data_IF_514703664437
#
_entry.id   IF_514703664437
#
_cell.length_a   1.000
_cell.length_b   1.000
_cell.length_c   1.000
_cell.angle_alpha   90.00
_cell.angle_beta   90.00
_cell.angle_gamma   90.00
#
_symmetry.space_group_name_H-M   'P 1'
#
loop_
_entity.id
_entity.type
_entity.pdbx_description
1 polymer ?
#
# COMPACT_ATOMS: atom_id res chain seq x y z
N UNK A 1 4.56 25.18 16.16
CA UNK A 1 3.81 24.04 15.30
C UNK A 1 5.06 23.96 14.00
N UNK A 2 5.41 22.84 14.00
CA UNK A 2 5.67 23.12 12.29
C UNK A 2 4.90 22.32 11.40
N UNK A 3 4.32 23.17 10.65
CA UNK A 3 2.89 22.76 9.73
C UNK A 3 3.69 21.87 8.50
N UNK A 4 4.85 21.59 8.62
CA UNK A 4 5.34 20.91 7.47
C UNK A 4 4.95 19.51 7.89
N UNK A 5 4.75 19.07 8.56
CA UNK A 5 3.96 17.56 8.89
C UNK A 5 3.20 17.12 8.91
N UNK A 6 2.27 17.82 9.51
CA UNK A 6 0.33 17.13 8.93
C UNK A 6 0.59 17.08 7.00
N UNK A 7 1.80 17.49 6.17
CA UNK A 7 1.94 17.24 4.73
C UNK A 7 2.62 16.23 4.33
N UNK A 8 3.38 15.54 5.74
CA UNK A 8 3.64 13.80 4.88
C UNK A 8 2.66 13.08 4.91
N UNK A 9 1.95 12.84 5.35
CA UNK A 9 0.86 12.04 4.75
C UNK A 9 0.20 12.20 3.11
N UNK A 10 -0.33 13.67 3.13
CA UNK A 10 -0.38 13.24 1.24
C UNK A 10 0.57 13.47 0.76
N UNK A 11 1.72 14.14 1.06
CA UNK A 11 3.55 13.59 0.35
C UNK A 11 3.12 12.23 -0.20
N UNK A 12 3.33 11.09 1.45
CA UNK A 12 3.22 10.07 1.40
C UNK A 12 2.89 9.51 0.78
N UNK A 13 1.60 9.69 -0.24
CA UNK A 13 0.27 9.11 -0.91
C UNK A 13 0.88 9.22 -2.04
N UNK A 14 1.34 10.02 -2.46
CA UNK A 14 1.66 11.17 -4.15
C UNK A 14 2.72 10.07 -4.07
N UNK A 15 3.88 9.78 -3.06
CA UNK A 15 4.91 8.83 -3.32
C UNK A 15 4.35 7.72 -4.09
N UNK A 16 3.67 7.10 -3.25
CA UNK A 16 3.22 5.59 -2.94
C UNK A 16 2.65 5.94 -4.36
N UNK A 17 1.16 6.46 -4.99
CA UNK A 17 1.17 6.58 -6.41
C UNK A 17 1.94 6.73 -7.17
N UNK A 18 3.32 7.18 -7.05
CA UNK A 18 4.52 7.52 -7.88
C UNK A 18 5.06 6.06 -8.37
N UNK A 19 5.53 5.39 -7.18
CA UNK A 19 6.10 4.10 -7.29
C UNK A 19 5.01 3.08 -7.79
N UNK A 20 3.53 3.27 -7.17
CA UNK A 20 2.81 1.94 -8.22
C UNK A 20 2.65 2.36 -9.75
N UNK A 21 2.74 3.89 -9.74
CA UNK A 21 2.93 3.91 -11.40
C UNK A 21 3.77 3.97 -12.63
N UNK A 22 5.07 3.93 -11.42
CA UNK A 22 6.34 3.43 -11.89
C UNK A 22 6.87 1.89 -12.30
N UNK A 23 5.81 0.95 -11.51
CA UNK A 23 5.27 -0.53 -11.32
C UNK A 23 4.61 -1.02 -12.02
N UNK A 24 3.88 0.26 -13.34
CA UNK A 24 2.97 -0.29 -14.07
C UNK A 24 1.35 -0.44 -13.34
N UNK A 25 1.14 -0.54 -12.19
CA UNK A 25 0.54 -1.11 -10.66
C UNK A 25 -0.84 0.14 -10.23
N UNK A 26 -0.49 1.52 -11.25
CA UNK A 26 -1.65 2.80 -10.22
C UNK A 26 -2.75 2.38 -10.55
N UNK A 27 -3.14 1.44 -11.58
CA UNK A 27 -4.74 0.55 -11.08
C UNK A 27 -4.65 -0.82 -10.92
N UNK A 28 -5.35 -1.80 -10.16
CA UNK A 28 -4.73 -3.28 -9.85
C UNK A 28 -5.66 -3.63 -11.12
N UNK A 29 -4.56 -4.45 -11.75
CA UNK A 29 -4.76 -5.28 -13.20
C UNK A 29 -5.55 -6.39 -12.95
N UNK A 30 -6.36 -6.68 -14.01
CA UNK A 30 -7.41 -7.84 -14.02
C UNK A 30 -6.79 -8.99 -13.08
N UNK A 31 -7.84 -9.62 -12.30
CA UNK A 31 -7.37 -11.03 -11.61
C UNK A 31 -7.29 -12.26 -12.45
N UNK A 32 -7.52 -11.80 -13.74
CA UNK A 32 -7.12 -12.90 -15.27
C UNK A 32 -6.02 -12.70 -15.87
N UNK A 33 -5.17 -11.23 -15.35
CA UNK A 33 -4.03 -10.45 -16.04
C UNK A 33 -3.09 -12.24 -16.79
N UNK A 34 -2.35 -12.01 -17.17
CA UNK A 34 -1.35 -13.15 -17.71
C UNK A 34 -0.21 -12.57 -16.88
N UNK A 35 0.43 -13.49 -15.79
CA UNK A 35 1.97 -13.71 -15.25
C UNK A 35 3.12 -13.15 -16.61
N UNK A 36 3.26 -13.07 -17.41
CA UNK A 36 3.67 -12.20 -17.75
C UNK A 36 4.01 -10.85 -17.74
N UNK A 37 3.37 -9.99 -18.05
CA UNK A 37 2.75 -8.86 -17.55
C UNK A 37 3.83 -8.29 -16.38
N UNK A 38 3.59 -9.07 -15.42
CA UNK A 38 4.65 -8.86 -13.97
C UNK A 38 5.60 -9.20 -13.93
N UNK A 39 6.58 -10.37 -14.76
CA UNK A 39 7.13 -11.06 -14.75
C UNK A 39 8.29 -10.11 -15.72
N UNK A 40 7.77 -10.01 -17.31
CA UNK A 40 8.47 -8.90 -18.29
C UNK A 40 8.80 -7.68 -17.83
N UNK A 41 8.16 -6.98 -16.34
CA UNK A 41 8.40 -5.97 -15.48
C UNK A 41 8.67 -5.73 -14.68
N UNK A 42 9.84 -6.71 -14.13
CA UNK A 42 10.01 -7.43 -12.78
C UNK A 42 10.86 -5.92 -12.17
N UNK A 43 11.81 -5.53 -13.09
CA UNK A 43 13.12 -4.33 -12.75
C UNK A 43 11.77 -2.92 -12.27
N UNK A 44 11.17 -2.48 -12.99
CA UNK A 44 10.17 -1.47 -12.67
C UNK A 44 9.32 -1.73 -11.76
N UNK A 45 8.92 -3.38 -11.25
CA UNK A 45 8.11 -3.46 -10.36
C UNK A 45 9.04 -3.25 -8.69
N UNK A 46 9.76 -3.93 -8.69
CA UNK A 46 10.54 -3.51 -7.63
C UNK A 46 10.74 -2.44 -7.73
N UNK A 47 11.10 -1.62 -8.55
CA UNK A 47 11.90 -0.04 -8.02
C UNK A 47 10.54 1.09 -7.62
N UNK A 48 9.46 0.36 -8.26
CA UNK A 48 8.41 1.19 -7.89
C UNK A 48 8.00 0.65 -6.38
N UNK A 49 7.88 -0.83 -6.08
CA UNK A 49 7.39 -1.06 -4.60
C UNK A 49 8.59 -0.52 -3.52
N UNK A 50 9.81 -0.11 -3.59
CA UNK A 50 10.74 0.63 -3.02
C UNK A 50 10.14 2.04 -2.77
N UNK A 51 9.73 2.68 -3.90
CA UNK A 51 9.73 3.94 -3.79
C UNK A 51 8.19 4.18 -2.76
N UNK A 52 7.23 3.21 -3.46
CA UNK A 52 6.13 3.24 -2.43
C UNK A 52 6.11 3.20 -1.20
N UNK A 53 6.49 2.38 -0.82
CA UNK A 53 7.37 1.75 0.74
C UNK A 53 7.74 3.36 1.77
N UNK A 54 9.06 3.57 0.66
CA UNK A 54 9.20 5.17 0.82
C UNK A 54 8.06 5.87 1.37
N UNK A 55 7.27 6.09 1.09
CA UNK A 55 5.97 7.07 0.85
C UNK A 55 5.28 5.89 2.45
N UNK A 56 4.69 4.94 1.83
CA UNK A 56 4.10 4.29 3.36
C UNK A 56 4.74 4.86 4.44
N UNK A 57 6.25 4.80 4.60
CA UNK A 57 7.20 5.25 5.99
C UNK A 57 6.40 6.52 6.54
N UNK A 58 5.85 7.25 5.37
CA UNK A 58 5.75 8.79 6.16
C UNK A 58 4.75 9.07 6.61
N UNK A 59 3.60 7.81 6.90
CA UNK A 59 2.91 7.79 7.45
C UNK A 59 2.91 7.90 9.27
N UNK A 60 4.51 7.24 9.02
CA UNK A 60 4.51 6.97 10.86
C UNK A 60 4.37 8.38 11.51
N UNK A 61 5.33 9.00 10.85
CA UNK A 61 5.00 10.59 11.55
C UNK A 61 3.88 11.50 10.95
N UNK A 62 3.22 11.18 9.98
CA UNK A 62 1.85 11.64 10.00
C UNK A 62 0.81 11.42 10.84
N UNK A 63 0.82 10.10 11.38
CA UNK A 63 -0.22 9.61 12.10
C UNK A 63 0.05 10.13 13.71
N UNK A 64 1.27 10.04 14.24
CA UNK A 64 2.09 10.73 15.75
C UNK A 64 1.65 12.14 15.42
N UNK A 65 1.57 13.04 14.27
CA UNK A 65 0.92 14.36 14.23
C UNK A 65 -0.37 14.24 14.66
N UNK A 66 -1.32 13.53 13.72
CA UNK A 66 -3.11 13.37 13.60
C UNK A 66 -3.73 13.30 15.31
N UNK A 67 -2.23 12.13 16.13
CA UNK A 67 -2.81 11.34 17.15
C UNK A 67 -2.79 13.14 17.95
N UNK A 68 -1.78 13.76 18.43
CA UNK A 68 -1.73 14.71 18.51
C UNK A 68 -2.45 15.90 18.68
N UNK A 69 -3.12 16.08 17.09
CA UNK A 69 -4.11 16.79 17.08
C UNK A 69 -5.33 16.52 17.57
N UNK A 70 -6.12 15.05 17.90
CA UNK A 70 -7.30 14.96 18.51
C UNK A 70 -6.87 14.93 19.78
N UNK A 71 -5.76 14.92 20.62
CA UNK A 71 -5.35 15.32 21.90
C UNK A 71 -6.06 16.10 22.09
N UNK A 72 -5.47 16.99 21.30
CA UNK A 72 -5.51 18.84 21.60
C UNK A 72 -7.02 19.00 21.17
N UNK A 73 -7.69 18.24 20.41
CA UNK A 73 -9.17 18.97 20.46
C UNK A 73 -10.03 18.47 21.34
N UNK A 74 -9.81 17.56 21.63
CA UNK A 74 -10.46 16.53 23.02
C UNK A 74 -10.32 17.21 24.88
N UNK A 75 -9.35 18.23 24.63
CA UNK A 75 -8.98 19.04 25.45
C UNK A 75 -8.30 18.18 26.44
N UNK A 76 -7.25 17.39 26.07
CA UNK A 76 -6.38 16.20 27.11
C UNK A 76 -6.76 15.09 26.96
N UNK A 77 -8.24 14.70 27.06
CA UNK A 77 -9.20 13.33 27.02
C UNK A 77 -8.49 12.55 25.71
N UNK A 78 -7.92 11.51 25.68
CA UNK A 78 -7.00 10.39 25.42
C UNK A 78 -7.59 8.93 24.14
N UNK A 79 -9.01 9.31 24.43
CA UNK A 79 -9.42 8.32 24.09
C UNK A 79 -9.53 7.87 22.65
N UNK A 80 -9.99 9.40 22.14
CA UNK A 80 -10.11 9.37 19.95
C UNK A 80 -8.54 9.23 19.98
N UNK A 81 -7.89 9.89 20.72
CA UNK A 81 -5.97 9.68 20.54
C UNK A 81 -5.76 8.34 20.27
N UNK A 82 -5.58 7.88 21.41
CA UNK A 82 -5.25 6.66 21.51
C UNK A 82 -6.12 5.57 20.08
N UNK A 83 -7.46 5.87 19.73
CA UNK A 83 -7.79 4.83 18.62
C UNK A 83 -7.46 5.51 17.45
N UNK A 84 -6.81 6.70 17.27
CA UNK A 84 -5.75 7.24 16.20
C UNK A 84 -5.13 6.76 16.22
N UNK A 85 -4.21 6.46 17.04
CA UNK A 85 -2.76 5.51 16.71
C UNK A 85 -2.76 4.10 16.62
N UNK A 86 -4.02 3.32 17.14
CA UNK A 86 -4.37 1.70 16.78
C UNK A 86 -4.78 1.80 15.41
N UNK A 87 -5.70 2.38 15.20
CA UNK A 87 -5.89 2.75 13.71
C UNK A 87 -4.82 2.98 12.38
N UNK A 88 -4.10 4.29 12.95
CA UNK A 88 -3.18 4.59 12.23
C UNK A 88 -1.89 3.41 12.03
N UNK A 89 -1.76 3.08 12.89
CA UNK A 89 -0.49 1.66 12.75
C UNK A 89 -1.31 1.11 11.98
N UNK A 90 -2.30 0.71 11.92
CA UNK A 90 -2.97 -0.93 11.20
C UNK A 90 -3.25 -0.25 9.69
N UNK A 91 -3.60 0.96 9.22
CA UNK A 91 -3.37 1.83 8.21
C UNK A 91 -2.27 1.40 7.96
N UNK A 92 -1.10 1.78 8.45
CA UNK A 92 0.73 1.85 7.87
C UNK A 92 0.33 0.35 7.19
N UNK A 93 0.36 -1.16 8.31
CA UNK A 93 0.86 -2.07 8.33
C UNK A 93 -0.26 -2.61 6.95
N UNK A 94 -1.26 -2.25 6.44
CA UNK A 94 -2.38 -2.50 6.01
C UNK A 94 -1.70 -1.82 4.31
N UNK A 95 -0.88 -1.06 4.43
CA UNK A 95 -0.76 0.25 2.94
C UNK A 95 0.83 -1.38 3.33
N UNK A 96 1.69 -1.48 4.17
CA UNK A 96 3.17 -1.69 3.93
C UNK A 96 3.29 -3.23 3.17
N UNK A 97 2.34 -4.43 3.81
CA UNK A 97 2.02 -5.69 3.71
C UNK A 97 2.02 -6.02 2.21
N UNK A 98 0.93 -5.18 1.80
CA UNK A 98 0.49 -5.75 0.72
C UNK A 98 2.09 -5.22 -1.04
N UNK A 99 2.58 -4.43 -0.36
CA UNK A 99 4.08 -3.78 -1.54
C UNK A 99 5.08 -4.89 -1.26
N UNK A 100 5.16 -5.21 -0.01
CA UNK A 100 5.96 -6.35 0.36
C UNK A 100 5.64 -7.47 -0.62
N UNK A 101 4.38 -8.25 -0.95
CA UNK A 101 4.06 -9.19 -1.40
C UNK A 101 4.00 -9.43 -2.71
N UNK A 102 3.91 -7.72 -3.54
CA UNK A 102 3.56 -7.80 -4.71
C UNK A 102 5.82 -7.73 -4.83
N UNK A 103 6.37 -7.04 -4.14
CA UNK A 103 7.76 -7.53 -4.40
C UNK A 103 8.34 -8.73 -4.53
N UNK A 104 7.25 -9.80 -3.10
CA UNK A 104 7.88 -11.05 -3.23
C UNK A 104 7.40 -12.09 -4.84
N UNK A 105 6.62 -11.46 -4.69
CA UNK A 105 5.94 -11.94 -6.17
C UNK A 105 6.91 -11.54 -7.22
N UNK A 106 7.95 -10.70 -8.02
CA UNK A 106 8.39 -10.52 -9.15
C UNK A 106 10.34 -10.78 -8.05
N UNK A 107 10.30 -11.05 -7.16
CA UNK A 107 11.75 -11.51 -6.23
C UNK A 107 12.78 -12.50 -6.92
N UNK A 108 12.37 -13.87 -7.31
CA UNK A 108 12.63 -14.86 -7.51
C UNK A 108 12.79 -14.70 -9.40
N UNK A 109 14.11 -15.14 -9.96
CA UNK A 109 13.76 -15.39 -11.38
C UNK A 109 13.02 -16.63 -11.88
N UNK A 110 12.11 -16.44 -12.36
CA UNK A 110 11.79 -18.28 -12.96
C UNK A 110 10.84 -18.57 -11.97
N UNK A 111 10.16 -18.28 -10.74
CA UNK A 111 9.42 -18.33 -10.32
C UNK A 111 8.03 -19.26 -10.97
N UNK A 112 7.26 -19.93 -10.52
CA UNK A 112 6.37 -20.55 -11.34
C UNK A 112 4.63 -19.50 -11.43
N UNK A 113 4.10 -19.61 -12.41
CA UNK A 113 3.24 -18.52 -12.53
C UNK A 113 2.59 -18.43 -11.45
N UNK A 114 1.91 -19.58 -10.96
CA UNK A 114 0.83 -19.80 -10.13
C UNK A 114 1.18 -19.03 -8.57
N UNK A 115 2.28 -19.51 -8.26
CA UNK A 115 3.22 -18.50 -6.60
C UNK A 115 3.58 -17.27 -7.23
N UNK A 116 3.73 -16.63 -8.44
CA UNK A 116 3.40 -15.32 -8.66
C UNK A 116 1.94 -14.45 -8.57
N UNK A 117 0.82 -15.52 -9.02
CA UNK A 117 -0.45 -14.80 -9.30
C UNK A 117 -0.88 -14.79 -7.66
N UNK A 118 -0.90 -15.98 -7.11
CA UNK A 118 -1.24 -15.91 -5.03
C UNK A 118 -0.75 -14.58 -5.06
N UNK A 119 0.03 -14.44 -4.51
CA UNK A 119 1.07 -13.51 -3.86
C UNK A 119 0.65 -11.80 -5.22
N UNK A 120 0.61 -11.76 -5.80
CA UNK A 120 -0.07 -10.58 -6.75
C UNK A 120 -1.70 -10.75 -5.68
N UNK A 121 -2.73 -11.44 -6.15
CA UNK A 121 -4.15 -11.84 -5.80
C UNK A 121 -3.94 -11.48 -4.12
N UNK A 122 -3.11 -11.97 -3.69
CA UNK A 122 -2.77 -11.52 -1.97
C UNK A 122 -2.87 -10.24 -1.31
N UNK A 123 -2.11 -9.32 -2.57
CA UNK A 123 -1.49 -8.02 -2.27
C UNK A 123 -3.00 -7.29 -2.83
N UNK A 124 -3.35 -7.38 -3.63
CA UNK A 124 -4.62 -6.56 -3.83
C UNK A 124 -5.50 -7.08 -3.37
N UNK A 125 -6.03 -7.86 -2.48
CA UNK A 125 -7.26 -8.40 -1.84
C UNK A 125 -7.07 -7.31 -0.33
N UNK A 126 -6.15 -7.52 -0.28
CA UNK A 126 -5.73 -6.81 1.41
C UNK A 126 -5.65 -5.52 0.86
N UNK A 127 -5.59 -4.72 -0.40
CA UNK A 127 -5.96 -3.12 -0.64
C UNK A 127 -7.27 -2.68 -0.72
N UNK A 128 -8.18 -4.06 -1.79
CA UNK A 128 -9.04 -3.54 -2.45
C UNK A 128 -10.12 -4.68 -2.28
N UNK A 129 -10.26 -5.59 -1.23
CA UNK A 129 -10.77 -6.80 -1.32
C UNK A 129 -12.09 -6.90 -1.32
N UNK A 130 -12.93 -6.08 -1.29
CA UNK A 130 -14.27 -5.38 -1.77
C UNK A 130 -14.48 -5.45 -3.05
N UNK A 131 -13.57 -4.91 -3.82
CA UNK A 131 -13.70 -4.62 -5.26
C UNK A 131 -12.89 -5.50 -6.41
N UNK A 132 -11.92 -5.98 -5.82
CA UNK A 132 -11.08 -6.94 -6.40
C UNK A 132 -11.82 -8.10 -6.55
N UNK A 133 -12.80 -8.63 -7.30
CA UNK A 133 -13.82 -9.66 -7.23
C UNK A 133 -13.05 -10.57 -8.76
N UNK A 134 -13.28 -11.76 -8.80
CA UNK A 134 -13.03 -12.45 -10.14
C UNK A 134 -14.25 -12.07 -10.56
N UNK A 135 -13.99 -11.55 -12.12
CA UNK A 135 -15.23 -11.62 -13.50
C UNK A 135 -15.79 -12.94 -13.10
N UNK A 136 -17.12 -13.02 -12.73
CA UNK A 136 -18.17 -14.12 -12.87
C UNK A 136 -17.52 -14.69 -14.26
N UNK A 137 -17.63 -16.15 -14.59
CA UNK A 137 -17.15 -16.81 -15.99
C UNK A 137 -18.55 -16.13 -16.16
N UNK A 138 -19.10 -15.44 -17.43
CA UNK A 138 -20.52 -15.97 -18.22
C UNK A 138 -20.84 -17.63 -18.66
N UNK A 139 -21.79 -17.87 -17.90
CA UNK A 139 -22.08 -19.23 -18.68
C UNK A 139 -23.02 -18.97 -19.91
#
# INVERSE_FOLDING_TARGET
MNRTCIWLGPIGTAIIYVGLSMAGLAVAPSPDAPVEFYTGNRHAIRVGMVVAMFGGALYGPWLAMLARAFKLADRGRSGFANYQIVFGVFLMIATLVPFYLLEVAVFRPGASPDVVQAFVDAAWIMVLGFVYAPSRPSC
#
